data_IF_672610363753
#
_entry.id   IF_672610363753
#
_cell.length_a   1.000
_cell.length_b   1.000
_cell.length_c   1.000
_cell.angle_alpha   90.00
_cell.angle_beta   90.00
_cell.angle_gamma   90.00
#
_symmetry.space_group_name_H-M   'P 1'
#
loop_
_entity.id
_entity.type
_entity.pdbx_description
1 polymer ?
#
# COMPACT_ATOMS: atom_id res chain seq x y z
N UNK A 1 1.12 45.23 -16.16
CA UNK A 1 2.51 44.55 -15.91
C UNK A 1 2.34 43.04 -16.17
N UNK A 2 3.41 42.71 -17.61
CA UNK A 2 3.19 41.64 -17.53
C UNK A 2 4.61 40.76 -16.03
N UNK A 3 4.45 39.92 -15.42
CA UNK A 3 5.40 38.66 -14.81
C UNK A 3 5.57 38.35 -15.71
N UNK A 4 6.94 38.27 -16.36
CA UNK A 4 7.68 37.18 -17.01
C UNK A 4 8.37 36.34 -16.16
N UNK A 5 7.93 35.46 -15.36
CA UNK A 5 8.28 34.30 -14.59
C UNK A 5 9.47 33.37 -15.79
N UNK A 6 10.65 32.94 -15.18
CA UNK A 6 11.93 32.13 -16.19
C UNK A 6 10.84 30.82 -15.62
N UNK A 7 10.66 30.04 -16.65
CA UNK A 7 9.96 28.83 -17.09
C UNK A 7 11.28 27.79 -15.79
N UNK A 8 12.03 28.11 -15.43
CA UNK A 8 13.44 27.02 -14.19
C UNK A 8 12.66 27.74 -13.36
N UNK A 9 12.41 29.00 -12.63
CA UNK A 9 11.65 29.23 -11.61
C UNK A 9 10.25 28.79 -10.97
N UNK A 10 9.86 28.64 -12.06
CA UNK A 10 8.48 28.08 -12.17
C UNK A 10 8.21 26.65 -12.13
N UNK A 11 9.23 25.71 -12.84
CA UNK A 11 9.07 24.60 -12.07
C UNK A 11 9.73 24.52 -10.55
N UNK A 12 10.60 25.31 -10.26
CA UNK A 12 11.12 25.38 -8.79
C UNK A 12 9.92 25.72 -8.04
N UNK A 13 9.15 26.60 -8.01
CA UNK A 13 8.24 26.69 -7.12
C UNK A 13 7.42 25.63 -7.31
N UNK A 14 6.88 25.00 -8.37
CA UNK A 14 5.59 23.47 -8.51
C UNK A 14 6.46 22.61 -7.78
N UNK A 15 7.72 22.57 -7.47
CA UNK A 15 7.90 21.33 -7.15
C UNK A 15 7.99 21.55 -5.88
N UNK A 16 8.06 22.88 -4.89
CA UNK A 16 7.79 23.52 -4.03
C UNK A 16 6.78 23.17 -3.13
N UNK A 17 5.66 23.26 -3.97
CA UNK A 17 3.99 23.67 -3.97
C UNK A 17 3.79 21.83 -3.64
N UNK A 18 4.17 21.21 -4.53
CA UNK A 18 3.89 20.06 -4.85
C UNK A 18 4.63 19.03 -3.63
N UNK A 19 5.47 19.74 -2.80
CA UNK A 19 6.07 18.95 -1.77
C UNK A 19 5.46 19.14 -0.45
N UNK A 20 4.91 20.58 0.11
CA UNK A 20 4.32 21.34 0.64
C UNK A 20 2.74 20.67 0.96
N UNK A 21 2.18 20.87 -0.02
CA UNK A 21 0.53 20.21 0.13
C UNK A 21 0.46 18.76 -0.41
N UNK A 22 1.70 17.94 0.08
CA UNK A 22 1.26 16.67 0.24
C UNK A 22 0.79 15.96 -1.20
N UNK A 23 1.22 16.66 -2.57
CA UNK A 23 0.65 16.07 -4.13
C UNK A 23 1.09 15.35 -4.26
N UNK A 24 3.13 15.04 -3.82
CA UNK A 24 3.87 13.86 -3.79
C UNK A 24 2.76 12.05 -3.31
N UNK A 25 2.36 11.88 -3.91
CA UNK A 25 2.05 10.65 -3.21
C UNK A 25 2.91 9.36 -2.57
N UNK A 26 3.15 9.70 -1.38
CA UNK A 26 3.11 8.23 -0.08
C UNK A 26 4.81 7.82 -0.68
N UNK A 27 6.02 8.63 -0.88
CA UNK A 27 7.17 8.49 -0.74
C UNK A 27 7.83 7.60 -0.06
N UNK A 28 7.25 7.83 1.13
CA UNK A 28 7.56 7.13 2.45
C UNK A 28 7.22 5.69 2.71
N UNK A 29 6.41 4.92 1.67
CA UNK A 29 6.26 3.83 1.58
C UNK A 29 6.60 2.71 0.49
N UNK A 30 7.24 3.46 -0.31
CA UNK A 30 8.14 3.39 -1.41
C UNK A 30 9.16 2.38 -1.29
N UNK A 31 9.02 1.14 -1.42
CA UNK A 31 9.72 0.06 -1.33
C UNK A 31 9.86 -0.56 0.64
N UNK A 32 8.97 -0.29 0.85
CA UNK A 32 8.99 -0.45 2.29
C UNK A 32 8.28 -1.99 2.17
N UNK A 33 8.31 -3.16 3.11
CA UNK A 33 8.20 -4.16 3.38
C UNK A 33 7.61 -4.42 4.32
N UNK A 34 6.25 -4.91 4.62
CA UNK A 34 6.11 -5.00 6.09
C UNK A 34 5.32 -6.79 6.30
N UNK A 35 5.77 -7.38 7.12
CA UNK A 35 5.04 -8.50 7.99
C UNK A 35 3.62 -8.80 7.61
N UNK A 36 2.95 -10.20 7.41
CA UNK A 36 1.40 -10.37 7.98
C UNK A 36 0.87 -9.80 8.95
N UNK A 37 1.74 -9.88 10.11
CA UNK A 37 1.34 -9.28 11.30
C UNK A 37 0.83 -7.82 11.15
N UNK A 38 1.93 -7.22 10.93
CA UNK A 38 1.67 -5.95 10.53
C UNK A 38 0.34 -5.48 9.45
N UNK A 39 0.48 -6.09 8.20
CA UNK A 39 -0.52 -6.30 7.42
C UNK A 39 -1.86 -6.36 7.72
N UNK A 40 -2.12 -7.19 8.53
CA UNK A 40 -3.84 -7.69 9.76
C UNK A 40 -3.66 -6.40 10.02
N UNK A 41 -3.08 -5.90 10.88
CA UNK A 41 -3.15 -5.26 12.48
C UNK A 41 -3.42 -3.47 11.17
N UNK A 42 -2.71 -3.15 10.46
CA UNK A 42 -2.87 -2.13 9.24
C UNK A 42 -4.36 -1.88 8.85
N UNK A 43 -4.39 -3.13 7.75
CA UNK A 43 -5.07 -3.09 6.83
C UNK A 43 -6.26 -3.76 7.08
N UNK A 44 -6.25 -4.95 7.94
CA UNK A 44 -7.21 -5.63 7.75
C UNK A 44 -8.14 -5.21 9.00
N UNK A 45 -7.71 -4.87 9.45
CA UNK A 45 -8.59 -4.04 11.20
C UNK A 45 -8.41 -5.47 12.51
N UNK A 46 -7.24 -5.95 11.97
CA UNK A 46 -6.90 -6.76 12.85
C UNK A 46 -7.57 -8.38 12.72
N UNK A 47 -7.70 -8.85 11.92
CA UNK A 47 -8.28 -10.25 11.48
C UNK A 47 -7.04 -11.08 11.62
N UNK A 48 -7.88 -12.45 11.84
CA UNK A 48 -6.69 -13.53 12.04
C UNK A 48 -5.67 -14.27 10.53
N UNK A 49 -4.68 -14.15 10.84
CA UNK A 49 -3.77 -14.70 9.87
C UNK A 49 -4.76 -15.68 8.74
N UNK A 50 -5.34 -16.44 8.90
CA UNK A 50 -6.10 -17.83 8.39
C UNK A 50 -7.17 -16.82 7.27
N UNK A 51 -7.83 -15.78 8.15
CA UNK A 51 -8.35 -15.08 7.57
C UNK A 51 -8.35 -14.25 5.91
N UNK A 52 -7.26 -13.89 6.69
CA UNK A 52 -5.98 -12.55 5.34
C UNK A 52 -5.63 -13.76 4.08
N UNK A 53 -5.43 -14.76 4.71
CA UNK A 53 -4.83 -15.87 3.76
C UNK A 53 -6.18 -16.54 2.94
N UNK A 54 -6.89 -16.74 3.42
CA UNK A 54 -8.70 -17.22 2.53
C UNK A 54 -9.22 -15.76 2.26
N UNK A 55 -9.35 -14.99 2.72
CA UNK A 55 -9.81 -13.71 1.94
C UNK A 55 -9.31 -12.94 1.17
N UNK A 56 -7.96 -12.80 1.51
CA UNK A 56 -7.30 -11.88 0.27
C UNK A 56 -6.43 -12.89 -0.50
N UNK A 57 -5.30 -13.41 -0.01
CA UNK A 57 -4.33 -14.06 -0.67
C UNK A 57 -4.62 -15.42 -1.35
N UNK A 58 -5.49 -16.06 -0.65
CA UNK A 58 -5.92 -17.55 -1.87
C UNK A 58 -6.59 -16.67 -2.96
N UNK A 59 -7.72 -15.84 -2.57
CA UNK A 59 -8.90 -15.78 -3.80
C UNK A 59 -8.15 -14.79 -4.76
N UNK A 60 -7.29 -13.56 -4.44
CA UNK A 60 -7.39 -12.92 -5.48
C UNK A 60 -5.83 -12.72 -5.81
N UNK A 61 -4.98 -14.14 -5.43
CA UNK A 61 -3.60 -14.19 -5.66
C UNK A 61 -2.57 -12.57 -5.78
N UNK A 62 -2.61 -11.73 -5.07
CA UNK A 62 -2.33 -10.42 -5.26
C UNK A 62 -0.30 -10.81 -5.61
N UNK A 63 -0.09 -9.66 -6.49
CA UNK A 63 1.35 -9.83 -6.82
C UNK A 63 2.40 -9.26 -5.86
N UNK A 64 2.09 -8.48 -5.67
CA UNK A 64 2.51 -7.65 -3.82
C UNK A 64 3.17 -8.78 -2.80
N UNK A 65 2.72 -9.83 -2.98
CA UNK A 65 2.91 -11.05 -1.76
C UNK A 65 4.01 -11.90 -2.65
N UNK A 66 5.35 -12.11 -2.42
CA UNK A 66 5.85 -12.33 -2.37
C UNK A 66 6.19 -14.30 -2.13
N UNK A 67 5.55 -14.61 -1.18
CA UNK A 67 5.35 -15.92 -0.75
C UNK A 67 4.02 -16.36 -0.04
N UNK A 68 3.21 -17.03 -0.51
CA UNK A 68 1.83 -16.83 0.19
C UNK A 68 2.10 -17.90 1.15
N UNK A 69 2.89 -19.30 0.92
CA UNK A 69 3.15 -20.24 1.38
C UNK A 69 4.45 -20.52 1.47
N UNK A 70 5.27 -19.29 2.82
CA UNK A 70 6.21 -19.67 3.29
C UNK A 70 6.63 -21.13 3.86
N UNK A 71 8.02 -21.73 3.03
CA UNK A 71 8.46 -22.87 4.19
C UNK A 71 8.46 -22.86 5.65
N UNK A 72 8.81 -23.63 5.99
CA UNK A 72 8.77 -23.57 7.66
C UNK A 72 10.39 -22.59 8.00
N UNK A 73 10.18 -21.58 9.10
CA UNK A 73 11.04 -20.57 9.36
C UNK A 73 11.24 -19.99 8.40
N UNK A 74 10.11 -19.78 6.97
CA UNK A 74 9.99 -18.28 6.26
C UNK A 74 9.01 -17.27 7.36
N UNK A 75 8.90 -16.03 6.52
CA UNK A 75 8.05 -15.40 7.01
C UNK A 75 7.67 -14.65 5.77
N UNK A 76 6.18 -14.48 5.75
CA UNK A 76 5.30 -13.65 4.82
C UNK A 76 5.89 -12.06 4.34
N UNK A 77 6.71 -11.62 3.03
CA UNK A 77 6.41 -10.47 3.35
C UNK A 77 5.69 -9.80 1.99
N UNK A 78 5.29 -8.39 2.57
CA UNK A 78 4.57 -7.76 1.91
C UNK A 78 4.85 -6.49 1.51
N UNK A 79 4.56 -6.10 0.38
CA UNK A 79 4.78 -4.83 -0.22
C UNK A 79 4.32 -3.40 -0.05
N UNK A 80 4.01 -3.13 1.13
CA UNK A 80 3.01 -1.99 1.61
C UNK A 80 2.81 -1.11 0.96
N UNK A 81 3.48 -0.54 0.00
CA UNK A 81 2.72 0.69 -0.93
C UNK A 81 1.86 -0.65 -1.94
N UNK A 82 2.25 -1.37 -2.69
CA UNK A 82 0.77 -1.53 -3.87
C UNK A 82 0.03 -2.42 -3.00
N UNK A 83 0.13 -3.29 -1.55
CA UNK A 83 -1.09 -3.68 -1.10
C UNK A 83 -1.66 -2.33 -0.33
N UNK A 84 -1.36 -1.76 -0.09
CA UNK A 84 -2.27 -0.05 0.31
C UNK A 84 -3.46 0.05 -0.68
N UNK A 85 -3.51 -0.04 -1.84
CA UNK A 85 -3.46 0.55 -2.93
C UNK A 85 -4.38 -0.20 -3.59
N UNK A 86 -4.29 -1.79 -3.21
CA UNK A 86 -5.13 -2.44 -3.35
C UNK A 86 -6.36 -2.91 -2.48
N UNK A 87 -5.86 -2.66 -1.39
CA UNK A 87 -6.55 -2.95 -0.65
C UNK A 87 -7.88 -1.57 -0.19
N UNK A 88 -7.60 -0.62 -0.72
CA UNK A 88 -8.85 0.56 -1.02
C UNK A 88 -9.59 0.39 -2.01
N UNK A 89 -9.14 -0.07 -3.14
CA UNK A 89 -9.70 -0.61 -4.54
C UNK A 89 -10.75 -1.48 -4.42
N UNK A 90 -9.98 -2.75 -3.69
CA UNK A 90 -10.89 -3.58 -3.85
C UNK A 90 -11.62 -4.16 -2.27
N UNK A 91 -11.67 -2.99 -1.37
CA UNK A 91 -12.24 -3.19 0.06
C UNK A 91 -14.03 -3.42 0.01
N UNK A 92 -14.86 -3.18 -1.20
CA UNK A 92 -16.01 -3.57 -0.78
C UNK A 92 -16.16 -5.00 -1.59
N UNK A 93 -15.06 -5.66 -2.11
CA UNK A 93 -15.04 -6.63 -2.59
C UNK A 93 -14.64 -8.13 -1.64
N UNK A 94 -14.61 -7.65 -0.50
CA UNK A 94 -13.52 -8.87 0.71
C UNK A 94 -15.05 -8.71 1.16
N UNK A 95 -15.05 -10.32 1.48
CA UNK A 95 -15.82 -10.46 2.50
C UNK A 95 -15.55 -10.28 4.16
N UNK A 96 -15.68 -9.03 4.84
CA UNK A 96 -15.47 -8.73 5.82
C UNK A 96 -15.87 -9.24 6.77
N UNK A 97 -17.49 -10.24 6.81
CA UNK A 97 -18.27 -10.84 7.32
C UNK A 97 -17.80 -12.75 7.46
N UNK A 98 -16.77 -12.66 6.71
CA UNK A 98 -16.30 -14.46 6.52
C UNK A 98 -15.92 -14.90 8.30
N UNK A 99 -16.81 -15.12 8.63
CA UNK A 99 -15.61 -15.99 9.90
C UNK A 99 -14.84 -16.54 10.33
N UNK A 100 -14.01 -16.50 10.28
CA UNK A 100 -12.52 -17.09 10.23
C UNK A 100 -11.34 -16.40 11.66
#
# INVERSE_FOLDING_TARGET
MEVILPPEKLKQEIKKAVVELDLVPRAETLGHTISLDEFREKYCGGRSKAWVKEEIFYKFKPDWVDDIHPGRGRKITIFEYPAAEWMEKHRKEINWRASK
#
